data_IF_757976302314
#
_entry.id   IF_757976302314
#
_cell.length_a   1.000
_cell.length_b   1.000
_cell.length_c   1.000
_cell.angle_alpha   90.00
_cell.angle_beta   90.00
_cell.angle_gamma   90.00
#
_symmetry.space_group_name_H-M   'P 1'
#
loop_
_entity.id
_entity.type
_entity.pdbx_description
1 polymer ?
#
# COMPACT_ATOMS: atom_id res chain seq x y z
N UNK A 1 10.82 -6.84 -16.82
CA UNK A 1 12.13 -7.29 -16.36
C UNK A 1 11.99 -7.67 -15.01
N UNK A 2 13.62 -9.05 -14.56
CA UNK A 2 13.47 -9.28 -13.07
C UNK A 2 14.23 -8.84 -12.52
N UNK A 3 14.17 -8.59 -11.38
CA UNK A 3 15.58 -8.26 -10.74
C UNK A 3 15.94 -9.69 -9.48
N UNK A 4 16.84 -9.52 -9.55
CA UNK A 4 17.65 -10.97 -8.22
C UNK A 4 18.41 -10.16 -7.41
N UNK A 5 17.94 -10.41 -6.23
CA UNK A 5 18.83 -9.77 -4.89
C UNK A 5 19.72 -11.43 -4.64
N UNK A 6 20.89 -11.30 -4.67
CA UNK A 6 21.66 -12.50 -4.14
C UNK A 6 22.35 -12.26 -2.73
N UNK A 7 22.78 -12.92 -1.86
CA UNK A 7 23.28 -12.87 -0.64
C UNK A 7 24.56 -12.04 -0.99
N UNK A 8 25.02 -11.01 0.17
CA UNK A 8 25.85 -10.66 -0.71
C UNK A 8 27.45 -11.48 -0.18
N UNK A 9 28.09 -11.38 -1.43
CA UNK A 9 29.78 -12.14 -1.72
C UNK A 9 30.87 -10.93 -1.92
N UNK A 10 31.66 -11.27 -0.72
CA UNK A 10 33.25 -10.50 -1.03
C UNK A 10 34.32 -10.81 -1.96
N UNK A 11 33.81 -12.00 -2.16
CA UNK A 11 34.74 -12.41 -3.05
C UNK A 11 34.21 -12.50 -4.52
N UNK A 12 35.12 -11.88 -5.94
CA UNK A 12 34.41 -11.93 -6.90
C UNK A 12 34.16 -13.40 -7.79
N UNK A 13 35.08 -14.61 -7.01
CA UNK A 13 35.17 -16.27 -7.72
C UNK A 13 33.60 -16.61 -7.25
N UNK A 14 32.71 -16.35 -5.85
CA UNK A 14 31.70 -16.44 -5.68
C UNK A 14 30.71 -15.72 -6.05
N UNK A 15 30.29 -14.70 -6.76
CA UNK A 15 29.51 -13.79 -7.34
C UNK A 15 29.85 -14.59 -9.36
N UNK A 16 30.97 -14.74 -9.71
CA UNK A 16 30.99 -15.74 -11.23
C UNK A 16 30.40 -16.94 -11.01
N UNK A 17 30.76 -17.89 -9.85
CA UNK A 17 30.10 -18.91 -9.52
C UNK A 17 28.61 -18.71 -9.16
N UNK A 18 28.01 -18.12 -8.73
CA UNK A 18 26.41 -18.18 -9.09
C UNK A 18 25.92 -18.09 -10.59
N UNK A 19 26.67 -16.39 -11.43
CA UNK A 19 26.50 -16.24 -11.91
C UNK A 19 26.14 -17.23 -13.36
N UNK A 20 26.81 -18.26 -13.34
CA UNK A 20 27.51 -19.44 -14.08
C UNK A 20 26.22 -20.18 -14.09
N UNK A 21 26.14 -20.83 -12.70
CA UNK A 21 24.90 -21.78 -12.16
C UNK A 21 23.83 -20.89 -13.20
N UNK A 22 23.46 -19.83 -12.42
CA UNK A 22 22.18 -19.39 -13.16
C UNK A 22 22.12 -18.91 -14.23
N UNK A 23 23.21 -19.06 -15.21
CA UNK A 23 23.57 -18.80 -16.97
C UNK A 23 23.32 -20.25 -17.41
N UNK A 24 23.41 -21.38 -16.54
CA UNK A 24 23.31 -22.72 -16.95
C UNK A 24 22.18 -23.20 -16.87
N UNK A 25 21.41 -22.63 -16.22
CA UNK A 25 19.86 -23.34 -15.61
C UNK A 25 19.16 -22.37 -16.47
N UNK A 26 19.45 -20.98 -16.85
CA UNK A 26 18.79 -20.30 -18.13
C UNK A 26 18.89 -20.90 -19.10
N UNK A 27 19.82 -21.96 -19.63
CA UNK A 27 20.28 -22.00 -21.04
C UNK A 27 18.58 -23.13 -20.73
N UNK A 28 18.27 -23.66 -20.09
CA UNK A 28 17.36 -24.92 -19.92
C UNK A 28 16.03 -24.41 -20.54
N UNK A 29 15.28 -23.13 -20.20
CA UNK A 29 14.85 -22.13 -20.68
C UNK A 29 14.60 -22.34 -22.24
N UNK A 30 13.19 -22.57 -22.80
CA UNK A 30 13.29 -22.87 -24.41
C UNK A 30 12.63 -21.05 -24.59
N UNK A 31 12.87 -19.76 -23.72
CA UNK A 31 12.19 -18.89 -24.42
C UNK A 31 13.63 -18.29 -23.63
N UNK A 32 13.67 -17.33 -25.13
CA UNK A 32 15.04 -16.14 -25.22
C UNK A 32 14.89 -15.61 -23.38
N UNK A 33 15.90 -15.88 -22.95
CA UNK A 33 16.23 -15.16 -21.71
C UNK A 33 17.71 -14.46 -22.07
N UNK A 34 17.85 -13.24 -21.12
CA UNK A 34 19.35 -12.63 -21.22
C UNK A 34 19.32 -11.88 -19.51
N UNK A 35 20.57 -12.75 -19.16
CA UNK A 35 21.20 -12.06 -17.75
C UNK A 35 22.60 -10.90 -17.90
N UNK A 36 22.47 -10.17 -16.80
CA UNK A 36 23.52 -9.32 -16.77
C UNK A 36 24.69 -9.38 -15.72
N UNK A 37 25.59 -8.77 -15.51
CA UNK A 37 26.34 -9.08 -14.26
C UNK A 37 25.82 -8.92 -12.91
N UNK A 38 26.61 -8.86 -12.00
CA UNK A 38 25.74 -8.16 -10.78
C UNK A 38 26.31 -6.34 -10.89
N UNK A 39 25.49 -5.75 -10.65
CA UNK A 39 25.07 -4.33 -10.73
C UNK A 39 26.22 -3.91 -9.65
N UNK A 40 26.37 -1.91 -9.66
CA UNK A 40 26.97 -1.94 -8.31
C UNK A 40 26.12 -2.04 -7.12
N UNK A 41 24.81 -2.29 -7.02
CA UNK A 41 24.19 -2.25 -5.97
C UNK A 41 23.98 -3.84 -5.06
N UNK A 42 24.93 -4.67 -6.16
CA UNK A 42 24.79 -6.15 -6.18
C UNK A 42 23.38 -6.91 -6.88
N UNK A 43 22.97 -6.83 -7.21
CA UNK A 43 21.75 -6.75 -7.73
C UNK A 43 22.01 -7.49 -9.24
N UNK A 44 21.47 -8.71 -9.72
CA UNK A 44 21.44 -9.36 -11.08
C UNK A 44 19.89 -8.97 -12.09
N UNK A 45 20.35 -8.34 -13.22
CA UNK A 45 18.93 -7.94 -13.75
C UNK A 45 19.03 -9.03 -15.32
N UNK A 46 17.99 -9.90 -15.20
CA UNK A 46 17.92 -10.17 -16.02
C UNK A 46 16.18 -10.15 -16.92
N UNK A 47 16.27 -10.11 -18.49
CA UNK A 47 14.51 -10.51 -19.24
C UNK A 47 14.67 -11.46 -19.38
N UNK A 48 13.17 -12.18 -19.55
CA UNK A 48 12.79 -13.15 -20.54
C UNK A 48 11.76 -13.17 -21.12
N UNK A 49 11.94 -13.10 -22.34
CA UNK A 49 10.65 -13.14 -23.60
C UNK A 49 9.27 -13.40 -22.85
N UNK A 50 8.37 -12.77 -22.95
CA UNK A 50 6.60 -12.75 -22.79
C UNK A 50 6.15 -13.39 -23.79
N UNK A 51 5.72 -14.98 -23.40
CA UNK A 51 5.26 -15.43 -24.78
C UNK A 51 3.76 -15.61 -24.64
N UNK A 52 3.30 -15.43 -23.49
CA UNK A 52 1.69 -15.70 -22.82
C UNK A 52 1.79 -14.52 -21.89
N UNK A 53 0.52 -14.20 -21.22
CA UNK A 53 0.48 -13.79 -20.33
C UNK A 53 0.73 -14.71 -18.79
N UNK A 54 1.08 -13.76 -18.22
CA UNK A 54 1.55 -14.44 -16.29
C UNK A 54 0.56 -14.64 -16.00
N UNK A 55 0.58 -16.31 -15.33
CA UNK A 55 -0.08 -16.56 -13.84
C UNK A 55 -0.77 -16.16 -13.61
N UNK A 56 -0.17 -14.94 -12.52
CA UNK A 56 -1.18 -13.80 -11.85
C UNK A 56 -2.06 -13.26 -12.65
N UNK A 57 -1.50 -12.92 -14.10
CA UNK A 57 -2.76 -12.03 -14.94
C UNK A 57 -4.06 -13.42 -15.46
N UNK A 58 -3.98 -14.36 -15.53
CA UNK A 58 -4.97 -15.31 -15.47
C UNK A 58 -5.74 -15.64 -14.47
N UNK A 59 -4.86 -15.74 -13.28
CA UNK A 59 -5.29 -16.51 -12.16
C UNK A 59 -5.59 -15.37 -11.18
N UNK A 60 -5.42 -14.10 -11.14
CA UNK A 60 -5.67 -13.37 -9.82
C UNK A 60 -6.39 -11.84 -10.57
N UNK A 61 -7.30 -11.24 -9.77
CA UNK A 61 -8.08 -9.86 -10.00
C UNK A 61 -7.18 -9.30 -9.12
N UNK A 62 -7.24 -7.91 -9.59
CA UNK A 62 -6.49 -6.98 -8.33
C UNK A 62 -6.98 -6.92 -6.80
N UNK A 63 -6.63 -6.75 -5.74
CA UNK A 63 -6.91 -6.83 -4.56
C UNK A 63 -7.67 -5.39 -4.68
N UNK A 64 -9.08 -5.39 -3.94
CA UNK A 64 -10.06 -4.19 -3.97
C UNK A 64 -9.49 -3.08 -2.91
N UNK A 65 -8.64 -3.96 -1.87
CA UNK A 65 -8.48 -3.17 -0.49
C UNK A 65 -7.52 -2.30 -1.05
N UNK A 66 -5.93 -2.63 -1.10
CA UNK A 66 -4.83 -2.17 -1.07
C UNK A 66 -4.53 -2.23 -2.59
N UNK A 67 -4.96 -2.34 -3.69
CA UNK A 67 -4.93 -2.23 -5.04
C UNK A 67 -3.68 -2.62 -5.82
N UNK A 68 -3.42 -3.57 -4.91
CA UNK A 68 -1.43 -3.85 -5.46
C UNK A 68 -0.67 -3.58 -4.38
N UNK A 69 -1.20 -2.91 -3.44
CA UNK A 69 0.04 -1.77 -2.65
C UNK A 69 0.97 -2.72 -1.75
N UNK A 70 -0.13 -4.55 -1.12
CA UNK A 70 0.60 -5.38 -0.33
C UNK A 70 0.35 -4.66 1.09
N UNK A 71 -0.01 -3.72 1.46
CA UNK A 71 -0.41 -2.69 2.51
C UNK A 71 -1.50 -2.00 2.77
N UNK A 72 -2.21 -1.55 3.83
CA UNK A 72 -2.96 -1.05 4.42
C UNK A 72 -2.62 0.00 5.47
N UNK A 73 -3.37 1.41 4.81
CA UNK A 73 -2.92 2.20 6.04
C UNK A 73 -3.07 1.78 7.88
N UNK A 74 -2.53 1.78 8.29
CA UNK A 74 -3.18 1.89 10.28
C UNK A 74 -3.88 3.07 10.57
N UNK A 75 -5.02 2.45 11.26
CA UNK A 75 -6.56 3.11 12.05
C UNK A 75 -6.04 4.55 12.52
N UNK A 76 -4.64 5.07 13.05
CA UNK A 76 -4.48 5.54 13.82
C UNK A 76 -4.18 6.96 12.19
N UNK A 77 -3.24 6.33 11.22
CA UNK A 77 -2.75 7.18 10.19
C UNK A 77 -4.83 7.66 9.40
N UNK A 78 -5.41 6.81 9.59
CA UNK A 78 -6.46 6.80 8.52
C UNK A 78 -7.86 7.73 9.85
N UNK A 79 -7.39 7.60 11.02
CA UNK A 79 -7.97 8.74 11.56
C UNK A 79 -7.21 10.59 11.27
N UNK A 80 -5.79 10.79 11.03
CA UNK A 80 -5.64 12.16 11.17
C UNK A 80 -6.05 12.26 9.52
N UNK A 81 -6.23 11.48 8.71
CA UNK A 81 -6.19 11.68 7.52
C UNK A 81 -8.03 12.32 7.45
N UNK A 82 -8.83 11.80 8.17
CA UNK A 82 -10.10 12.12 8.25
C UNK A 82 -10.42 13.55 9.23
N UNK A 83 -9.23 13.93 10.43
CA UNK A 83 -9.19 14.87 10.70
C UNK A 83 -8.85 16.51 9.90
N UNK A 84 -7.89 15.86 8.73
CA UNK A 84 -7.36 17.01 7.78
C UNK A 84 -8.32 17.04 7.06
N UNK A 85 -9.40 16.03 6.36
CA UNK A 85 -10.16 15.84 5.63
C UNK A 85 -11.63 17.14 6.14
N UNK A 86 -11.80 16.68 7.40
CA UNK A 86 -12.93 17.60 8.02
C UNK A 86 -12.49 18.90 7.96
N UNK A 87 -11.33 18.88 8.33
CA UNK A 87 -11.08 20.47 8.57
C UNK A 87 -11.05 21.17 6.93
N UNK A 88 -10.46 20.79 5.98
CA UNK A 88 -10.61 21.30 4.34
C UNK A 88 -12.65 21.81 3.94
N UNK A 89 -13.49 20.27 4.36
CA UNK A 89 -14.52 20.48 4.06
C UNK A 89 -15.27 21.27 4.47
N UNK A 90 -15.03 22.18 5.99
CA UNK A 90 -15.41 23.05 6.90
C UNK A 90 -15.06 24.29 6.56
N UNK A 91 -13.75 24.59 5.63
CA UNK A 91 -13.12 25.49 5.05
C UNK A 91 -14.44 26.33 3.60
N UNK A 92 -14.37 25.01 2.71
CA UNK A 92 -15.04 25.19 1.99
C UNK A 92 -16.43 25.04 1.66
N UNK A 93 -17.57 24.57 2.60
CA UNK A 93 -18.81 23.99 3.25
C UNK A 93 -19.03 24.44 4.66
N UNK A 94 -20.57 24.90 4.72
CA UNK A 94 -20.95 25.13 5.94
C UNK A 94 -22.00 24.53 6.25
N UNK A 95 -21.71 23.01 6.43
CA UNK A 95 -23.21 21.95 6.87
C UNK A 95 -23.66 22.01 8.44
N UNK A 96 -24.41 21.67 8.55
CA UNK A 96 -24.72 21.72 10.05
C UNK A 96 -24.02 20.50 10.90
N UNK A 97 -24.20 19.46 10.33
CA UNK A 97 -23.10 18.18 11.32
C UNK A 97 -22.14 17.40 9.94
N UNK A 98 -21.23 16.99 10.57
CA UNK A 98 -20.24 15.94 10.02
C UNK A 98 -20.68 14.84 10.54
N UNK A 99 -20.75 13.37 9.29
CA UNK A 99 -20.59 12.32 9.93
C UNK A 99 -19.49 11.75 9.01
N UNK A 100 -18.77 11.13 9.85
CA UNK A 100 -17.47 10.05 9.57
C UNK A 100 -18.24 8.77 9.57
N UNK A 101 -18.25 8.10 8.75
CA UNK A 101 -18.01 6.54 8.20
C UNK A 101 -16.79 5.75 8.17
N UNK A 102 -16.52 4.84 8.70
CA UNK A 102 -15.26 4.23 8.57
C UNK A 102 -14.93 2.86 9.59
N UNK A 103 -14.71 2.09 9.40
CA UNK A 103 -14.31 0.72 9.49
C UNK A 103 -14.25 0.80 11.29
N UNK A 104 -14.54 -0.32 12.20
CA UNK A 104 -14.68 -0.11 13.68
C UNK A 104 -13.55 0.19 13.88
N UNK A 105 -12.14 -0.37 14.02
CA UNK A 105 -11.09 -0.07 14.34
C UNK A 105 -10.51 1.52 13.90
N UNK A 106 -11.04 2.15 13.16
CA UNK A 106 -10.85 3.47 12.63
C UNK A 106 -11.74 4.24 13.94
N UNK A 107 -12.93 4.03 14.07
CA UNK A 107 -14.21 4.79 14.87
C UNK A 107 -13.50 4.62 16.27
N UNK A 108 -12.98 3.44 16.65
CA UNK A 108 -12.20 3.13 18.21
C UNK A 108 -11.38 4.08 18.37
N UNK A 109 -10.58 4.18 17.35
CA UNK A 109 -9.22 5.39 17.63
C UNK A 109 -9.56 6.71 17.83
N UNK A 110 -10.91 7.18 16.76
CA UNK A 110 -10.76 8.41 17.35
C UNK A 110 -12.27 8.96 18.46
N UNK A 111 -12.37 7.40 19.18
CA UNK A 111 -13.61 7.85 20.17
C UNK A 111 -12.19 7.60 21.92
N UNK A 112 -11.22 6.84 21.34
CA UNK A 112 -10.53 6.70 22.24
C UNK A 112 -9.07 7.88 22.56
N UNK A 113 -7.55 7.58 21.51
CA UNK A 113 -6.92 7.58 21.52
C UNK A 113 -6.66 8.97 21.13
N UNK A 114 -7.42 9.22 19.75
CA UNK A 114 -7.64 10.48 19.65
C UNK A 114 -8.84 11.45 19.63
N UNK A 115 -9.72 11.16 20.94
CA UNK A 115 -10.47 11.88 21.09
C UNK A 115 -10.49 12.98 21.24
N UNK A 116 -9.32 13.44 21.94
CA UNK A 116 -8.95 15.14 22.12
C UNK A 116 -8.80 15.85 21.02
N UNK A 117 -7.94 15.23 19.97
CA UNK A 117 -7.82 16.01 18.73
C UNK A 117 -9.26 15.85 17.92
N UNK A 118 -10.50 15.50 18.57
CA UNK A 118 -11.70 15.20 17.87
C UNK A 118 -12.49 16.20 18.44
N UNK A 119 -12.13 16.23 19.73
CA UNK A 119 -12.96 17.25 20.40
C UNK A 119 -12.92 18.88 19.97
N UNK A 120 -11.33 19.04 19.98
CA UNK A 120 -10.76 19.86 19.65
C UNK A 120 -10.89 20.83 18.19
N UNK A 121 -11.18 19.85 17.42
CA UNK A 121 -11.63 19.83 15.68
C UNK A 121 -13.22 20.39 16.12
N UNK A 122 -14.00 19.62 16.35
CA UNK A 122 -15.46 20.45 16.38
C UNK A 122 -15.55 20.93 17.07
N UNK A 123 -15.12 21.74 18.09
CA UNK A 123 -14.97 23.14 19.11
C UNK A 123 -14.24 24.04 17.95
N UNK A 124 -13.55 23.95 17.18
CA UNK A 124 -12.59 24.89 16.22
C UNK A 124 -13.32 25.18 15.19
N UNK A 125 -14.01 23.96 14.92
CA UNK A 125 -15.54 23.93 13.50
C UNK A 125 -16.78 24.76 14.08
N UNK A 126 -17.03 24.72 15.10
CA UNK A 126 -18.26 24.62 15.75
C UNK A 126 -19.50 24.29 15.54
N UNK A 127 -19.11 22.95 14.94
CA UNK A 127 -20.06 21.79 13.95
C UNK A 127 -20.14 20.57 14.88
N UNK A 128 -21.16 19.76 15.28
CA UNK A 128 -21.01 18.53 15.94
C UNK A 128 -20.35 17.54 14.92
N UNK A 129 -19.75 16.61 14.84
CA UNK A 129 -19.23 15.35 14.64
C UNK A 129 -19.56 13.79 14.92
N UNK A 130 -20.03 13.43 14.40
CA UNK A 130 -21.01 11.72 14.34
C UNK A 130 -20.06 10.84 14.08
N UNK A 131 -20.17 9.87 14.25
CA UNK A 131 -18.87 8.60 13.83
C UNK A 131 -20.01 7.65 13.96
N UNK A 132 -19.68 6.43 13.01
CA UNK A 132 -20.61 5.90 12.73
C UNK A 132 -19.90 4.31 12.26
N UNK A 133 -19.73 3.62 12.65
CA UNK A 133 -18.77 2.63 12.60
C UNK A 133 -19.76 1.55 11.45
N UNK A 134 -19.16 1.18 10.78
CA UNK A 134 -19.37 0.23 9.29
C UNK A 134 -18.42 -1.06 9.15
N UNK A 135 -18.77 -2.11 9.24
CA UNK A 135 -17.70 -2.94 9.27
C UNK A 135 -17.78 -3.85 7.64
N UNK A 136 -18.69 -3.10 6.51
CA UNK A 136 -18.48 -3.20 5.15
C UNK A 136 -17.21 -2.40 4.71
N UNK A 137 -17.23 -1.33 5.34
CA UNK A 137 -16.07 -0.69 4.70
C UNK A 137 -14.54 -1.50 5.36
N UNK A 138 -13.85 -1.00 4.45
CA UNK A 138 -12.42 -1.50 4.28
C UNK A 138 -11.64 -0.58 5.53
N UNK A 139 -10.12 -1.42 5.63
CA UNK A 139 -9.66 -0.61 7.15
C UNK A 139 -9.12 0.69 6.56
N UNK A 140 -8.53 0.88 5.29
CA UNK A 140 -8.28 2.17 5.30
C UNK A 140 -9.18 3.03 3.83
N UNK A 141 -10.43 2.90 4.03
CA UNK A 141 -11.47 3.57 3.73
C UNK A 141 -12.64 4.35 4.36
N UNK A 142 -12.80 5.33 4.32
CA UNK A 142 -14.18 6.09 5.23
C UNK A 142 -14.99 7.13 4.13
N UNK A 143 -15.91 7.37 4.60
CA UNK A 143 -16.67 8.44 3.92
C UNK A 143 -16.96 9.66 4.98
N UNK A 144 -17.44 10.83 4.74
CA UNK A 144 -17.55 11.98 5.35
C UNK A 144 -18.70 12.89 4.77
N UNK A 145 -19.78 12.36 5.52
CA UNK A 145 -21.23 12.91 5.17
C UNK A 145 -21.21 14.62 5.46
N UNK A 146 -21.60 15.30 4.71
CA UNK A 146 -22.12 16.71 4.99
C UNK A 146 -23.53 16.95 4.98
N UNK A 147 -24.20 16.69 6.55
CA UNK A 147 -25.53 17.44 6.98
C UNK A 147 -26.23 18.57 6.69
#
# INVERSE_FOLDING_TARGET
IIIIDFIDMTQAEHQQAVLAELRKQLARDRVKTMSGGFSQLGLVEMTRKRTRESLAQMLCEPCEQCQGAGRVRTARTVAYDILREILREARQFNPKEFRVVAAPAVIEMLVDEESQHLAGLSDFIGKPISLQAESSVGPDQYDIVLI
#
